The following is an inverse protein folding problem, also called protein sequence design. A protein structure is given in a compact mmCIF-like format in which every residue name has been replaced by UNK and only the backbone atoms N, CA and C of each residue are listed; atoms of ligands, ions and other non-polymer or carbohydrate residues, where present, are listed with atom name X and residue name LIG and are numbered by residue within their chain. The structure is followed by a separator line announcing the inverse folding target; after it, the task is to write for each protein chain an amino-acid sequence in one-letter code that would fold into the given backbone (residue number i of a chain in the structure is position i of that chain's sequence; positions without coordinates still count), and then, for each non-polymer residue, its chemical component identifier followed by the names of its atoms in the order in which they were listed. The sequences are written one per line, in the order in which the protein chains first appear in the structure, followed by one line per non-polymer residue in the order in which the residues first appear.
data_IF_486778834291
#
_entry.id   IF_486778834291
#
_cell.length_a   1.000
_cell.length_b   1.000
_cell.length_c   1.000
_cell.angle_alpha   90.00
_cell.angle_beta   90.00
_cell.angle_gamma   90.00
#
_symmetry.space_group_name_H-M   'P 1'
#
loop_
_entity.id
_entity.type
_entity.pdbx_description
1 polymer ?
#
# COMPACT_ATOMS: atom_id res chain seq x y z
N UNK A 1 1.13 7.87 -3.27
CA UNK A 1 1.49 6.85 -2.81
C UNK A 1 2.72 6.51 -4.41
N UNK A 2 2.26 7.04 -5.51
CA UNK A 2 3.44 6.73 -6.74
C UNK A 2 4.58 8.08 -6.40
N UNK A 3 4.41 9.03 -5.71
CA UNK A 3 5.05 9.75 -5.92
C UNK A 3 6.35 8.93 -4.21
N UNK A 4 6.05 8.24 -3.48
CA UNK A 4 6.81 8.05 -2.42
C UNK A 4 7.56 6.52 -3.27
N UNK A 5 6.78 5.70 -3.74
CA UNK A 5 7.48 4.58 -4.76
C UNK A 5 8.37 5.48 -5.09
N UNK A 6 8.66 6.64 -6.33
CA UNK A 6 9.18 6.54 -7.03
C UNK A 6 10.62 7.46 -6.43
N UNK A 7 10.17 7.87 -5.20
CA UNK A 7 11.36 8.48 -4.39
C UNK A 7 12.02 7.35 -3.76
N UNK A 8 11.30 6.23 -3.46
CA UNK A 8 12.03 4.48 -2.94
C UNK A 8 12.87 4.14 -4.15
N UNK A 9 12.54 4.27 -4.82
CA UNK A 9 12.98 3.32 -6.45
C UNK A 9 14.56 4.28 -6.53
N UNK A 10 14.47 5.43 -6.32
CA UNK A 10 15.64 6.26 -6.49
C UNK A 10 17.03 5.82 -5.40
N UNK A 11 16.10 6.00 -4.30
CA UNK A 11 17.07 5.66 -2.88
C UNK A 11 17.91 4.23 -3.22
N UNK A 12 16.85 3.08 -3.32
CA UNK A 12 16.77 1.97 -3.93
C UNK A 12 18.18 1.70 -5.02
N UNK A 13 17.90 2.65 -6.07
CA UNK A 13 18.89 2.39 -6.99
C UNK A 13 19.91 3.25 -6.88
N UNK A 14 20.05 4.27 -5.98
CA UNK A 14 21.45 4.68 -5.10
C UNK A 14 22.39 4.07 -4.28
N UNK A 15 21.31 2.73 -3.50
CA UNK A 15 22.34 2.02 -2.82
C UNK A 15 23.34 0.93 -3.32
N UNK A 16 24.52 0.35 -3.17
CA UNK A 16 25.13 -0.55 -3.73
C UNK A 16 25.48 -1.77 -3.57
N UNK A 17 24.08 -2.26 -2.36
CA UNK A 17 23.80 -3.23 -2.56
C UNK A 17 22.60 -3.90 -3.55
N UNK A 18 22.48 -4.89 -4.24
CA UNK A 18 21.70 -5.12 -5.15
C UNK A 18 19.98 -5.84 -4.31
N UNK A 19 19.72 -5.02 -3.80
CA UNK A 19 18.09 -5.14 -3.19
C UNK A 19 16.83 -5.34 -3.89
N UNK A 20 16.32 -6.32 -3.36
CA UNK A 20 15.01 -6.56 -3.77
C UNK A 20 13.83 -6.40 -2.22
N UNK A 21 12.99 -4.67 -2.61
CA UNK A 21 12.37 -4.79 -2.02
C UNK A 21 10.77 -4.72 -2.35
N UNK A 22 9.84 -5.16 -1.33
CA UNK A 22 8.39 -5.16 -1.38
C UNK A 22 8.01 -4.22 -0.97
N UNK A 23 6.54 -3.35 -1.30
CA UNK A 23 6.18 -2.44 -1.16
C UNK A 23 4.73 -2.38 -1.06
N UNK A 24 3.95 -2.30 0.41
CA UNK A 24 2.30 -2.87 0.56
C UNK A 24 1.88 -1.44 0.64
N UNK A 25 1.08 -0.81 -0.53
CA UNK A 25 0.30 0.19 0.14
C UNK A 25 -1.21 -0.32 0.53
N UNK A 26 -1.72 0.28 1.54
CA UNK A 26 -2.96 -0.52 1.77
C UNK A 26 -3.71 0.62 2.05
N UNK A 27 -4.48 1.28 1.52
CA UNK A 27 -5.50 2.33 1.25
C UNK A 27 -6.94 1.96 1.84
N UNK A 28 -8.04 2.87 1.88
CA UNK A 28 -9.19 2.46 2.09
C UNK A 28 -9.57 1.83 1.27
N UNK A 29 -9.79 1.64 0.19
CA UNK A 29 -10.41 0.62 -0.88
C UNK A 29 -9.67 -0.23 -1.84
N UNK A 30 -8.66 0.01 -1.84
CA UNK A 30 -7.57 -0.53 -2.95
C UNK A 30 -6.23 -0.65 -2.26
N UNK A 31 -5.91 -1.92 -2.08
CA UNK A 31 -4.46 -2.60 -1.60
C UNK A 31 -3.20 -2.72 -3.04
N UNK A 32 -2.08 -1.88 -3.13
CA UNK A 32 -1.23 -2.24 -3.64
C UNK A 32 -0.25 -2.74 -3.57
N UNK A 33 0.18 -4.01 -4.06
CA UNK A 33 1.97 -4.64 -3.75
C UNK A 33 2.72 -4.36 -5.00
N UNK A 34 3.89 -3.90 -4.48
CA UNK A 34 4.97 -3.39 -5.94
C UNK A 34 6.51 -3.70 -5.33
N UNK A 35 7.00 -5.03 -6.27
CA UNK A 35 8.59 -5.17 -5.80
C UNK A 35 9.36 -4.92 -6.94
N UNK A 36 10.27 -3.84 -6.03
CA UNK A 36 11.36 -2.99 -6.92
C UNK A 36 12.23 -4.57 -6.76
N UNK A 37 13.57 -4.20 -7.44
CA UNK A 37 14.62 -5.04 -7.22
C UNK A 37 15.73 -3.96 -8.05
N UNK A 38 16.57 -3.60 -7.52
CA UNK A 38 17.65 -2.59 -7.70
C UNK A 38 17.39 -1.26 -8.08
N UNK A 39 16.36 -0.65 -7.49
CA UNK A 39 15.54 0.66 -7.96
C UNK A 39 14.12 0.26 -9.02
N UNK A 40 13.89 -0.73 -9.56
CA UNK A 40 13.29 -0.75 -11.06
C UNK A 40 11.81 -1.58 -10.44
N UNK A 41 10.70 -1.15 -10.82
CA UNK A 41 9.38 -2.06 -10.23
C UNK A 41 9.59 -3.41 -11.49
N UNK A 42 9.31 -4.16 -11.00
CA UNK A 42 9.55 -5.85 -11.60
C UNK A 42 7.90 -6.75 -10.97
N UNK A 43 7.37 -6.10 -10.21
CA UNK A 43 6.11 -6.49 -10.11
C UNK A 43 5.10 -6.07 -9.42
N UNK A 44 3.88 -5.89 -9.95
CA UNK A 44 2.67 -4.82 -9.39
C UNK A 44 1.87 -5.54 -9.49
N UNK A 45 0.99 -5.71 -8.18
CA UNK A 45 -0.36 -6.36 -8.19
C UNK A 45 -1.50 -4.87 -7.48
N UNK A 46 -2.35 -5.13 -7.96
CA UNK A 46 -3.68 -4.28 -7.06
C UNK A 46 -4.79 -5.68 -6.56
N UNK A 47 -5.06 -5.25 -5.75
CA UNK A 47 -6.24 -5.44 -5.16
C UNK A 47 -7.66 -5.36 -4.68
N UNK A 48 -8.65 -5.28 -4.82
CA UNK A 48 -9.52 -3.98 -4.64
C UNK A 48 -10.50 -4.08 -3.22
N UNK A 49 -9.22 -4.71 -1.97
CA UNK A 49 -9.18 -4.54 -0.65
C UNK A 49 -8.78 -3.09 0.15
N UNK A 50 -9.15 -3.05 1.15
CA UNK A 50 -8.42 -2.05 1.87
C UNK A 50 -9.10 -2.11 3.01
N UNK A 51 -8.77 -1.03 4.34
CA UNK A 51 -9.09 -0.74 5.15
C UNK A 51 -10.71 -0.21 5.33
N UNK A 52 -11.43 0.09 4.46
CA UNK A 52 -13.00 0.29 4.67
C UNK A 52 -13.97 -1.27 4.99
N UNK A 53 -12.70 -2.38 4.93
CA UNK A 53 -13.67 -3.63 4.75
C UNK A 53 -13.71 -3.32 6.66
N UNK A 54 -12.36 -3.31 7.13
CA UNK A 54 -12.64 -3.39 8.25
C UNK A 54 -13.18 -2.07 9.46
N UNK A 55 -13.49 -1.11 9.08
CA UNK A 55 -14.00 -0.02 9.32
C UNK A 55 -15.41 -0.46 9.08
N UNK A 56 -15.67 -1.40 8.46
CA UNK A 56 -17.64 -1.56 8.19
C UNK A 56 -17.81 -2.56 9.27
N UNK A 57 -16.53 -3.36 8.96
CA UNK A 57 -16.79 -4.57 9.83
C UNK A 57 -16.73 -4.18 11.49
N UNK A 58 -16.17 -2.93 11.81
CA UNK A 58 -16.37 -2.40 13.31
C UNK A 58 -17.44 -1.90 13.39
N UNK A 59 -18.01 -1.29 12.42
CA UNK A 59 -19.34 -0.22 12.12
C UNK A 59 -20.36 -0.95 12.36
N UNK A 60 -20.08 -2.76 11.71
CA UNK A 60 -21.66 -3.64 12.09
C UNK A 60 -21.49 -4.17 13.40
N UNK A 61 -19.94 -4.56 13.89
CA UNK A 61 -20.42 -5.43 15.50
C UNK A 61 -20.27 -4.47 16.92
N UNK A 62 -20.31 -2.95 16.11
CA UNK A 62 -20.67 -2.14 17.32
C UNK A 62 -21.81 -1.41 16.88
N UNK A 63 -22.57 -1.19 16.43
CA UNK A 63 -23.76 -0.55 15.69
C UNK A 63 -23.48 0.89 15.17
N UNK A 64 -22.04 1.28 15.04
CA UNK A 64 -21.82 2.73 14.80
C UNK A 64 -22.10 3.08 13.59
N UNK A 65 -22.81 4.60 13.37
CA UNK A 65 -23.01 5.31 12.01
C UNK A 65 -21.74 5.54 11.20
N UNK A 66 -21.43 5.84 10.21
CA UNK A 66 -20.60 6.07 9.27
C UNK A 66 -19.81 7.78 9.58
N UNK A 67 -20.59 8.72 10.33
CA UNK A 67 -20.64 9.67 10.60
C UNK A 67 -19.11 9.90 11.49
N UNK A 68 -19.72 9.40 12.38
CA UNK A 68 -18.22 8.75 13.09
C UNK A 68 -17.27 8.74 12.61
N UNK A 69 -16.59 8.27 11.56
CA UNK A 69 -15.00 8.15 10.70
C UNK A 69 -14.85 9.40 10.14
N UNK A 70 -14.82 10.89 10.37
CA UNK A 70 -14.14 12.03 9.77
C UNK A 70 -12.93 12.58 10.89
#
# INVERSE_FOLDING_TARGET
MSELLDLLATQLAASQERLTVAVVDIGATMTTLSVLHNGRIIYTREQLFGGRQLTEEIQRRYGLTPELSR
#
